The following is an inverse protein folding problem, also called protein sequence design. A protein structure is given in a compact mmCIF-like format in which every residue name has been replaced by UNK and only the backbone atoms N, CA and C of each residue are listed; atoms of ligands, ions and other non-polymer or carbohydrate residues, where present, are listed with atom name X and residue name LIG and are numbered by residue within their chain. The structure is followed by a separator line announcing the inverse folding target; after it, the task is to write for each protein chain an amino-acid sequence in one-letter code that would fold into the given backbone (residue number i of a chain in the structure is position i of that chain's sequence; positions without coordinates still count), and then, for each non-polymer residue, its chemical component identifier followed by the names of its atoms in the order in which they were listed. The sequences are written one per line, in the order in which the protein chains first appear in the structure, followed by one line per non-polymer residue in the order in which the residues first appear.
data_IF_581306082720
#
_entry.id   IF_581306082720
#
_cell.length_a   1.000
_cell.length_b   1.000
_cell.length_c   1.000
_cell.angle_alpha   90.00
_cell.angle_beta   90.00
_cell.angle_gamma   90.00
#
_symmetry.space_group_name_H-M   'P 1'
#
loop_
_entity.id
_entity.type
_entity.pdbx_description
1 polymer ?
#
# COMPACT_ATOMS: atom_id res chain seq x y z
N UNK A 1 28.30 94.70 -58.73
CA UNK A 1 27.21 93.92 -58.44
C UNK A 1 28.38 93.26 -57.52
N UNK A 2 28.84 93.41 -56.48
CA UNK A 2 30.55 93.05 -55.71
C UNK A 2 30.37 93.19 -53.96
N UNK A 3 28.52 92.90 -53.16
CA UNK A 3 29.15 93.21 -51.96
C UNK A 3 27.66 92.21 -51.40
N UNK A 4 27.36 91.05 -51.65
CA UNK A 4 26.31 89.76 -51.56
C UNK A 4 27.34 88.77 -51.62
N UNK A 5 28.33 88.41 -51.99
CA UNK A 5 29.21 87.07 -52.51
C UNK A 5 29.69 86.47 -51.06
N UNK A 6 30.44 87.97 -50.56
CA UNK A 6 31.32 87.75 -48.88
C UNK A 6 30.35 87.52 -47.79
N UNK A 7 29.59 87.97 -47.67
CA UNK A 7 28.08 87.66 -47.04
C UNK A 7 28.15 86.06 -46.54
N UNK A 8 27.98 85.28 -47.86
CA UNK A 8 27.90 84.06 -48.06
C UNK A 8 28.60 82.99 -47.69
N UNK A 9 30.42 83.49 -47.71
CA UNK A 9 31.50 82.42 -47.81
C UNK A 9 31.65 82.56 -46.04
N UNK A 10 31.43 83.55 -45.21
CA UNK A 10 31.59 83.29 -43.77
C UNK A 10 31.43 82.52 -42.98
N UNK A 11 30.21 81.66 -43.22
CA UNK A 11 28.93 81.39 -42.47
C UNK A 11 29.80 79.28 -42.98
N UNK A 12 30.31 79.16 -43.47
CA UNK A 12 30.74 77.78 -44.07
C UNK A 12 32.07 77.49 -43.25
N UNK A 13 33.05 78.26 -42.45
CA UNK A 13 33.93 77.95 -41.58
C UNK A 13 33.52 77.95 -39.85
N UNK A 14 33.02 76.55 -39.82
CA UNK A 14 32.40 76.31 -38.07
C UNK A 14 33.44 77.32 -37.36
N UNK A 15 33.00 77.98 -36.49
CA UNK A 15 33.67 78.60 -35.70
C UNK A 15 34.99 78.03 -34.80
N UNK A 16 35.97 78.23 -34.31
CA UNK A 16 36.77 77.63 -33.79
C UNK A 16 36.57 77.05 -32.25
N UNK A 17 35.43 77.76 -32.25
CA UNK A 17 34.85 77.55 -30.69
C UNK A 17 33.74 76.17 -30.82
N UNK A 18 33.33 75.95 -31.83
CA UNK A 18 32.27 74.88 -32.01
C UNK A 18 32.41 73.61 -32.90
N UNK A 19 34.04 73.36 -32.68
CA UNK A 19 34.80 72.83 -33.02
C UNK A 19 35.93 72.21 -32.30
N UNK A 20 35.57 70.49 -31.60
CA UNK A 20 36.49 70.16 -30.46
C UNK A 20 37.99 69.77 -31.17
N UNK A 21 39.02 70.44 -30.67
CA UNK A 21 40.16 70.32 -30.90
C UNK A 21 40.93 68.81 -30.73
N UNK A 22 41.71 68.40 -31.74
CA UNK A 22 42.47 67.27 -31.63
C UNK A 22 42.25 66.36 -30.45
N UNK A 23 42.83 67.15 -29.10
CA UNK A 23 43.57 66.97 -27.95
C UNK A 23 41.98 66.86 -27.05
N UNK A 24 41.29 67.28 -27.37
CA UNK A 24 40.07 67.41 -26.95
C UNK A 24 39.16 66.13 -26.66
N UNK A 25 39.11 66.03 -27.78
CA UNK A 25 38.65 64.21 -28.68
C UNK A 25 39.72 63.27 -27.89
N UNK A 26 40.79 63.48 -28.25
CA UNK A 26 41.49 62.33 -27.34
C UNK A 26 41.32 61.82 -25.77
N UNK A 27 41.21 62.84 -25.12
CA UNK A 27 41.13 62.98 -23.84
C UNK A 27 39.85 62.29 -23.53
N UNK A 28 38.68 62.46 -24.13
CA UNK A 28 37.55 62.32 -24.19
C UNK A 28 36.98 60.59 -24.55
N UNK A 29 38.29 60.62 -25.69
CA UNK A 29 37.86 58.57 -26.03
C UNK A 29 38.87 57.52 -24.61
N UNK A 30 39.53 58.87 -24.24
CA UNK A 30 40.69 57.66 -23.46
C UNK A 30 39.90 57.17 -21.78
N UNK A 31 38.69 58.79 -21.69
CA UNK A 31 38.07 58.69 -20.53
C UNK A 31 37.00 58.11 -20.86
N UNK A 32 35.73 57.48 -21.89
CA UNK A 32 35.14 56.49 -22.23
C UNK A 32 35.57 55.14 -22.12
N UNK A 33 36.65 55.10 -22.62
CA UNK A 33 37.57 53.82 -22.82
C UNK A 33 37.96 53.22 -21.19
N UNK A 34 37.78 53.91 -20.13
CA UNK A 34 38.19 53.41 -18.80
C UNK A 34 36.92 53.30 -17.97
N UNK A 35 35.88 53.84 -18.01
CA UNK A 35 34.60 53.72 -17.90
C UNK A 35 34.20 52.55 -18.18
N UNK A 36 34.33 52.07 -19.58
CA UNK A 36 33.52 50.75 -20.28
C UNK A 36 34.26 49.51 -19.39
N UNK A 37 35.36 49.26 -19.47
CA UNK A 37 36.78 48.54 -18.39
C UNK A 37 36.17 48.62 -17.02
N UNK A 38 35.65 49.51 -16.38
CA UNK A 38 35.58 49.43 -15.12
C UNK A 38 33.70 49.12 -15.07
N UNK A 39 33.31 49.02 -15.78
CA UNK A 39 31.75 48.76 -15.68
C UNK A 39 31.80 47.33 -15.94
N UNK A 40 32.39 46.76 -17.01
CA UNK A 40 32.59 45.68 -17.24
C UNK A 40 33.10 44.61 -16.46
N UNK A 41 34.19 45.02 -15.68
CA UNK A 41 34.73 44.46 -14.29
C UNK A 41 34.10 44.51 -13.12
N UNK A 42 32.80 45.57 -12.69
CA UNK A 42 32.32 45.47 -11.79
C UNK A 42 31.05 44.50 -12.10
N UNK A 43 30.46 44.67 -13.45
CA UNK A 43 29.53 43.11 -13.97
C UNK A 43 29.81 42.02 -13.68
N UNK A 44 31.03 41.74 -14.33
CA UNK A 44 31.73 39.84 -13.99
C UNK A 44 31.38 40.06 -12.67
N UNK A 45 31.79 40.71 -11.80
CA UNK A 45 32.19 40.41 -10.18
C UNK A 45 30.91 40.24 -9.55
N UNK A 46 29.81 40.72 -9.76
CA UNK A 46 28.87 40.85 -9.81
C UNK A 46 28.04 39.03 -9.89
N UNK A 47 27.95 39.13 -11.62
CA UNK A 47 27.69 37.82 -11.86
C UNK A 47 28.25 36.43 -11.14
N UNK A 48 30.07 36.63 -10.74
CA UNK A 48 30.81 35.59 -10.36
C UNK A 48 29.76 35.45 -8.94
N UNK A 49 29.54 36.11 -7.95
CA UNK A 49 29.04 36.44 -6.82
C UNK A 49 27.56 35.92 -6.60
N UNK A 50 26.91 36.20 -7.59
CA UNK A 50 25.75 35.30 -8.03
C UNK A 50 25.63 33.97 -8.02
N UNK A 51 26.41 33.50 -8.73
CA UNK A 51 26.80 32.02 -9.44
C UNK A 51 27.21 31.20 -8.08
N UNK A 52 28.05 31.82 -7.24
CA UNK A 52 29.09 31.17 -5.92
C UNK A 52 27.56 31.07 -4.83
N UNK A 53 26.18 31.83 -5.13
CA UNK A 53 25.39 32.24 -4.24
C UNK A 53 24.46 30.81 -4.41
N UNK A 54 24.12 30.72 -5.81
CA UNK A 54 23.42 29.56 -6.38
C UNK A 54 24.40 28.51 -6.30
N UNK A 55 25.10 27.83 -6.31
CA UNK A 55 26.21 26.63 -6.28
C UNK A 55 25.69 26.35 -4.56
N UNK A 56 26.07 26.94 -3.73
CA UNK A 56 25.96 26.75 -2.51
C UNK A 56 24.88 26.38 -2.15
N UNK A 57 23.81 26.84 -2.31
CA UNK A 57 21.70 26.09 -1.96
C UNK A 57 21.68 25.64 -2.87
N UNK A 58 22.18 25.01 -3.84
CA UNK A 58 21.87 23.54 -4.78
C UNK A 58 22.39 22.12 -4.01
N UNK A 59 23.30 22.15 -3.66
CA UNK A 59 24.10 21.36 -2.14
C UNK A 59 23.20 21.00 -1.12
N UNK A 60 22.69 22.14 -0.74
CA UNK A 60 22.01 22.48 0.51
C UNK A 60 20.93 21.68 0.96
N UNK A 61 19.91 22.00 -0.08
CA UNK A 61 18.71 21.73 -0.37
C UNK A 61 17.85 20.17 -0.41
N UNK A 62 18.76 19.48 -1.03
CA UNK A 62 18.42 18.13 -2.01
C UNK A 62 18.70 16.84 -1.42
N UNK A 63 19.63 16.69 -0.02
CA UNK A 63 20.14 15.68 0.07
C UNK A 63 19.59 14.89 1.90
N UNK A 64 19.35 16.07 3.02
CA UNK A 64 18.63 15.73 4.35
C UNK A 64 17.59 15.86 4.08
N UNK A 65 16.78 16.54 3.47
CA UNK A 65 15.07 16.43 3.80
C UNK A 65 14.71 15.17 2.64
N UNK A 66 15.38 14.63 1.98
CA UNK A 66 15.17 13.51 1.19
C UNK A 66 15.43 12.28 2.17
N UNK A 67 16.58 12.12 2.70
CA UNK A 67 16.99 10.98 3.62
C UNK A 67 15.88 10.75 4.77
N UNK A 68 15.63 11.95 5.17
CA UNK A 68 14.88 12.16 6.50
C UNK A 68 13.71 11.25 6.21
N UNK A 69 13.12 11.89 4.53
CA UNK A 69 11.48 11.58 4.57
C UNK A 69 11.61 10.12 3.71
N UNK A 70 12.69 9.62 3.61
CA UNK A 70 12.96 8.32 3.20
C UNK A 70 13.36 7.02 4.85
N UNK A 71 14.17 7.32 5.66
CA UNK A 71 13.57 6.84 6.93
C UNK A 71 12.11 6.48 7.76
N UNK A 72 11.39 7.89 7.12
CA UNK A 72 10.32 8.13 7.93
C UNK A 72 9.30 7.61 7.45
N UNK A 73 9.14 6.68 6.48
CA UNK A 73 8.58 5.84 4.87
C UNK A 73 8.98 4.67 5.30
N UNK A 74 10.29 4.12 5.44
CA UNK A 74 11.07 3.00 5.85
C UNK A 74 10.33 2.34 7.17
N UNK A 75 10.77 3.51 8.25
CA UNK A 75 9.44 2.81 9.65
C UNK A 75 8.28 2.63 9.44
N UNK A 76 7.62 3.38 8.86
CA UNK A 76 6.07 3.36 8.33
C UNK A 76 5.69 1.56 7.95
N UNK A 77 6.71 1.04 7.03
CA UNK A 77 6.48 -0.02 5.91
C UNK A 77 7.09 -0.80 7.02
N UNK A 78 7.86 -0.70 7.85
CA UNK A 78 7.94 -2.03 8.87
C UNK A 78 7.02 -2.12 9.79
N UNK A 79 6.57 -0.68 10.51
CA UNK A 79 5.46 -1.20 11.13
C UNK A 79 3.92 -1.44 10.29
N UNK A 80 3.88 -1.12 9.13
CA UNK A 80 2.57 -1.87 8.32
C UNK A 80 2.41 -3.26 8.13
N UNK A 81 4.16 -3.59 8.29
CA UNK A 81 4.54 -5.36 7.93
C UNK A 81 4.18 -6.18 9.31
N UNK A 82 4.48 -5.39 10.40
CA UNK A 82 4.44 -6.18 11.61
C UNK A 82 2.72 -6.09 12.21
N UNK A 83 2.09 -5.21 11.68
CA UNK A 83 0.60 -4.82 12.37
C UNK A 83 -0.35 -6.22 11.35
N UNK A 84 0.54 -5.82 9.89
CA UNK A 84 -0.54 -6.92 8.96
C UNK A 84 -0.06 -8.49 9.39
N UNK A 85 1.45 -8.80 10.04
CA UNK A 85 2.25 -10.27 10.35
C UNK A 85 1.29 -10.95 11.78
N UNK A 86 1.10 -9.76 12.64
CA UNK A 86 0.28 -10.04 13.68
C UNK A 86 -1.17 -10.26 13.66
N UNK A 87 -1.91 -9.61 12.65
CA UNK A 87 -3.32 -10.06 11.77
C UNK A 87 -3.02 -11.14 11.50
N UNK A 88 -2.19 -11.88 10.50
CA UNK A 88 -2.38 -13.28 9.77
C UNK A 88 -2.12 -14.45 11.06
N UNK A 89 -1.14 -14.14 11.89
CA UNK A 89 -0.70 -14.97 12.94
C UNK A 89 -2.22 -15.22 13.83
N UNK A 90 -2.82 -14.16 14.22
CA UNK A 90 -4.17 -14.30 14.68
C UNK A 90 -5.13 -15.31 14.10
N UNK A 91 -5.52 -15.13 13.26
CA UNK A 91 -6.30 -15.07 12.14
C UNK A 91 -6.29 -16.53 12.05
N UNK A 92 -4.77 -17.16 11.70
CA UNK A 92 -4.10 -18.49 11.81
C UNK A 92 -4.18 -19.84 12.87
N UNK A 93 -4.53 -19.28 14.25
CA UNK A 93 -4.51 -19.43 15.21
C UNK A 93 -6.29 -19.98 15.08
N UNK A 94 -7.11 -18.75 15.14
CA UNK A 94 -8.84 -18.76 15.18
C UNK A 94 -8.96 -20.13 13.71
N UNK A 95 -8.44 -20.34 12.74
CA UNK A 95 -9.07 -21.35 12.38
C UNK A 95 -8.48 -22.64 12.47
N UNK A 96 -7.18 -22.68 12.93
CA UNK A 96 -6.76 -24.04 13.75
C UNK A 96 -7.90 -24.39 14.98
N UNK A 97 -8.23 -23.05 15.82
CA UNK A 97 -8.91 -23.65 16.69
C UNK A 97 -10.64 -24.47 16.34
N UNK A 98 -10.94 -23.16 14.95
CA UNK A 98 -12.12 -23.43 14.30
C UNK A 98 -12.21 -24.86 14.04
N UNK A 99 -11.44 -25.68 13.32
CA UNK A 99 -10.89 -26.67 12.63
C UNK A 99 -10.95 -28.17 13.94
N UNK A 100 -10.41 -27.74 15.19
CA UNK A 100 -10.46 -28.88 16.00
C UNK A 100 -12.03 -28.66 16.58
N UNK A 101 -12.49 -27.85 17.04
CA UNK A 101 -13.84 -27.69 17.28
C UNK A 101 -14.89 -28.42 16.59
N UNK A 102 -15.13 -28.43 15.22
CA UNK A 102 -15.77 -29.29 14.50
C UNK A 102 -15.70 -31.21 14.85
N UNK A 103 -14.75 -31.45 15.41
CA UNK A 103 -14.44 -32.94 15.62
C UNK A 103 -15.57 -33.18 17.80
N UNK A 104 -15.53 -32.31 18.20
CA UNK A 104 -16.19 -32.65 19.49
C UNK A 104 -17.76 -32.55 18.92
N UNK A 105 -18.63 -33.16 20.26
CA UNK A 105 -19.73 -33.15 19.96
C UNK A 105 -20.23 -32.48 21.41
N UNK A 106 -21.49 -31.40 20.66
CA UNK A 106 -21.93 -29.78 21.45
C UNK A 106 -23.58 -31.51 22.13
N UNK A 107 -23.76 -30.80 23.15
CA UNK A 107 -24.82 -31.13 24.02
C UNK A 107 -26.19 -30.10 23.30
N UNK A 108 -25.93 -29.14 22.85
CA UNK A 108 -27.06 -28.26 22.30
C UNK A 108 -27.96 -28.58 21.29
N UNK A 109 -26.80 -29.41 20.10
CA UNK A 109 -27.55 -29.48 18.93
C UNK A 109 -27.76 -31.09 18.66
N UNK A 110 -28.23 -31.27 17.31
CA UNK A 110 -28.33 -32.32 17.23
C UNK A 110 -27.31 -32.39 16.30
N UNK A 111 -26.53 -33.36 16.26
CA UNK A 111 -25.27 -33.95 15.62
C UNK A 111 -25.12 -35.57 14.88
N UNK A 112 -24.76 -35.49 13.85
CA UNK A 112 -24.12 -36.61 13.58
C UNK A 112 -22.58 -37.34 13.45
N UNK A 113 -23.00 -38.33 14.38
CA UNK A 113 -21.79 -39.00 14.73
C UNK A 113 -21.24 -39.98 13.82
N UNK A 114 -20.17 -40.05 13.26
CA UNK A 114 -20.02 -40.81 12.23
C UNK A 114 -18.33 -41.71 12.76
N UNK A 115 -19.15 -43.26 12.47
CA UNK A 115 -17.90 -44.57 13.02
C UNK A 115 -18.56 -45.01 13.67
N UNK A 116 -17.58 -46.47 13.71
CA UNK A 116 -17.59 -47.48 15.19
C UNK A 116 -17.35 -46.17 16.67
N UNK A 117 -18.92 -46.78 17.61
CA UNK A 117 -18.46 -45.94 19.03
C UNK A 117 -18.49 -46.93 20.02
N UNK A 118 -17.29 -46.85 21.35
CA UNK A 118 -17.79 -47.23 22.61
C UNK A 118 -18.63 -46.46 23.27
N UNK A 119 -19.67 -47.23 23.93
CA UNK A 119 -19.97 -46.30 25.18
C UNK A 119 -20.19 -47.06 26.48
N UNK A 120 -20.16 -47.23 27.65
CA UNK A 120 -20.27 -47.92 28.61
C UNK A 120 -21.49 -48.38 29.15
N UNK A 121 -22.34 -46.99 29.32
CA UNK A 121 -23.65 -46.85 29.56
C UNK A 121 -24.35 -46.26 28.67
N UNK A 122 -25.70 -46.43 28.09
CA UNK A 122 -26.18 -45.61 27.25
C UNK A 122 -27.77 -45.99 28.02
N UNK A 123 -28.48 -44.78 27.79
CA UNK A 123 -29.63 -44.07 28.83
C UNK A 123 -30.34 -43.15 27.47
N UNK A 124 -31.12 -43.96 26.78
CA UNK A 124 -32.06 -43.20 25.61
C UNK A 124 -33.54 -43.63 26.24
N UNK A 125 -34.99 -42.72 25.84
CA UNK A 125 -36.01 -42.56 25.53
C UNK A 125 -36.66 -43.87 24.71
N UNK A 126 -35.50 -43.64 23.21
CA UNK A 126 -36.41 -44.36 22.29
C UNK A 126 -34.64 -44.64 21.12
N UNK A 127 -35.04 -45.81 20.74
CA UNK A 127 -33.82 -45.46 19.44
C UNK A 127 -34.83 -46.24 18.26
N UNK A 128 -34.27 -45.49 16.81
CA UNK A 128 -34.74 -45.29 15.68
C UNK A 128 -33.85 -46.05 14.78
N UNK A 129 -34.00 -47.16 13.79
CA UNK A 129 -32.84 -47.74 12.93
C UNK A 129 -33.29 -47.20 11.24
N UNK A 130 -32.47 -46.08 11.01
CA UNK A 130 -32.93 -45.53 9.86
C UNK A 130 -33.04 -46.29 8.53
N UNK A 131 -33.97 -46.48 7.89
CA UNK A 131 -34.06 -47.06 6.85
C UNK A 131 -34.17 -48.45 7.09
N UNK A 132 -34.63 -48.85 7.90
CA UNK A 132 -35.04 -50.11 8.10
C UNK A 132 -36.86 -50.17 8.16
N UNK A 133 -38.08 -50.93 7.58
CA UNK A 133 -38.84 -50.85 7.83
C UNK A 133 -39.39 -52.00 9.74
N UNK A 134 -40.49 -51.87 10.03
CA UNK A 134 -40.99 -52.49 11.25
C UNK A 134 -40.80 -54.01 10.89
N UNK A 135 -40.48 -54.89 10.59
CA UNK A 135 -39.79 -56.06 9.79
C UNK A 135 -38.56 -56.40 10.97
N UNK A 136 -38.25 -55.80 11.68
CA UNK A 136 -36.46 -55.97 12.60
C UNK A 136 -36.61 -55.22 13.72
N UNK A 137 -35.76 -56.18 15.25
CA UNK A 137 -36.47 -55.70 16.39
C UNK A 137 -34.72 -55.57 16.67
N UNK A 138 -34.16 -54.31 17.41
CA UNK A 138 -32.85 -54.04 17.50
C UNK A 138 -32.45 -54.88 18.99
N UNK A 139 -31.07 -55.78 19.51
CA UNK A 139 -30.65 -56.77 20.17
C UNK A 139 -30.11 -55.44 20.59
N UNK A 140 -30.17 -55.93 22.62
CA UNK A 140 -29.19 -54.73 23.32
C UNK A 140 -27.53 -55.42 22.51
N UNK A 141 -27.31 -56.48 22.22
CA UNK A 141 -25.99 -56.59 21.32
C UNK A 141 -25.77 -55.88 20.09
N UNK A 142 -26.20 -55.23 19.70
CA UNK A 142 -26.19 -54.29 18.34
C UNK A 142 -26.29 -55.07 17.10
N UNK A 143 -27.21 -56.02 17.26
CA UNK A 143 -27.78 -56.84 15.69
C UNK A 143 -29.02 -56.80 15.71
N UNK A 144 -29.44 -56.77 14.79
CA UNK A 144 -31.34 -57.02 14.71
C UNK A 144 -31.70 -58.39 14.58
N UNK A 145 -32.49 -58.78 14.62
CA UNK A 145 -33.34 -60.10 14.38
C UNK A 145 -34.80 -59.87 13.50
N UNK A 146 -34.80 -60.84 12.78
CA UNK A 146 -36.12 -60.52 12.04
C UNK A 146 -37.10 -61.11 12.72
N UNK A 147 -38.41 -60.25 12.72
CA UNK A 147 -39.44 -60.33 13.11
C UNK A 147 -40.27 -61.87 12.97
N UNK A 148 -40.05 -62.40 11.81
CA UNK A 148 -40.40 -63.61 11.37
C UNK A 148 -39.84 -64.59 11.68
N UNK A 149 -38.66 -64.37 12.45
CA UNK A 149 -38.03 -65.51 13.37
C UNK A 149 -38.55 -65.86 14.68
N UNK A 150 -39.45 -64.94 15.32
CA UNK A 150 -40.06 -65.02 15.96
C UNK A 150 -41.70 -66.28 15.88
N UNK A 151 -42.12 -65.63 14.87
CA UNK A 151 -43.34 -66.66 14.36
C UNK A 151 -42.48 -67.78 14.10
N UNK A 152 -41.81 -68.04 13.20
CA UNK A 152 -41.27 -69.75 13.10
C UNK A 152 -40.65 -70.33 14.03
N UNK A 153 -41.20 -69.43 15.75
CA UNK A 153 -40.27 -70.44 16.46
C UNK A 153 -41.03 -71.67 17.00
N UNK A 154 -41.24 -72.99 17.66
CA UNK A 154 -41.54 -74.42 17.23
C UNK A 154 -42.49 -74.33 18.86
N UNK A 155 -41.89 -73.14 20.04
CA UNK A 155 -42.85 -72.92 21.00
C UNK A 155 -43.98 -72.37 20.99
N UNK A 156 -43.85 -71.39 19.73
CA UNK A 156 -45.12 -69.99 19.90
C UNK A 156 -45.58 -70.88 18.52
N UNK A 157 -45.47 -71.57 17.70
CA UNK A 157 -46.30 -72.27 16.47
C UNK A 157 -47.72 -73.29 17.46
N UNK A 158 -46.99 -73.66 18.44
CA UNK A 158 -47.68 -74.87 19.48
C UNK A 158 -48.76 -74.06 20.06
N UNK A 159 -48.96 -72.55 20.50
CA UNK A 159 -49.50 -72.13 20.75
C UNK A 159 -50.71 -71.50 19.91
N UNK A 160 -50.49 -71.32 18.15
CA UNK A 160 -51.51 -71.28 17.24
C UNK A 160 -52.24 -72.18 17.33
N UNK A 161 -51.94 -73.60 17.02
CA UNK A 161 -52.29 -74.27 17.17
C UNK A 161 -53.31 -74.71 18.10
N UNK A 162 -53.34 -74.66 19.38
CA UNK A 162 -54.18 -74.49 20.16
C UNK A 162 -55.25 -73.45 20.26
N UNK A 163 -55.47 -72.38 19.68
CA UNK A 163 -56.31 -71.20 19.05
C UNK A 163 -57.12 -71.55 18.34
N UNK A 164 -56.82 -72.12 17.35
CA UNK A 164 -57.33 -72.62 16.15
C UNK A 164 -58.73 -73.92 16.05
#
# INVERSE_FOLDING_TARGET
VSKTQDETLLDVKADKTDTYTKTETDILFDAVANVVDIVDSYSKTEDDALLLLKEDKSDTYTKTETDTLLDANADKTELIESYSKIEDDALLLLNDNVAYLTNFVDLTFAQTIIGQKQFGAISVSSISKLGKNDASILLAGGGDMLVSSLVTQPQLQEVRDIAT
#
